data_IF_387175018626
#
_entry.id   IF_387175018626
#
_cell.length_a   1.000
_cell.length_b   1.000
_cell.length_c   1.000
_cell.angle_alpha   90.00
_cell.angle_beta   90.00
_cell.angle_gamma   90.00
#
_symmetry.space_group_name_H-M   'P 1'
#
loop_
_entity.id
_entity.type
_entity.pdbx_description
1 polymer ?
#
# COMPACT_ATOMS: atom_id res chain seq x y z
N UNK A 1 64.07 3.64 -39.39
CA UNK A 1 63.12 4.87 -39.27
C UNK A 1 62.17 3.34 -39.19
N UNK A 2 61.63 3.29 -37.68
CA UNK A 2 60.22 2.20 -37.02
C UNK A 2 59.72 3.09 -36.56
N UNK A 3 58.53 3.14 -36.97
CA UNK A 3 57.18 4.19 -36.95
C UNK A 3 56.58 3.10 -35.67
N UNK A 4 56.57 3.21 -34.20
CA UNK A 4 56.09 2.32 -33.44
C UNK A 4 53.97 3.45 -33.22
N UNK A 5 53.39 2.36 -33.63
CA UNK A 5 51.99 2.83 -33.70
C UNK A 5 51.69 2.23 -32.47
N UNK A 6 51.34 2.95 -31.12
CA UNK A 6 50.71 2.91 -30.22
C UNK A 6 48.84 3.13 -30.13
N UNK A 7 48.29 1.79 -29.95
CA UNK A 7 47.22 1.40 -30.23
C UNK A 7 46.72 1.69 -28.82
N UNK A 8 46.20 2.66 -28.12
CA UNK A 8 45.38 3.06 -26.92
C UNK A 8 43.84 2.44 -27.10
N UNK A 9 44.00 1.27 -26.27
CA UNK A 9 42.44 0.40 -26.04
C UNK A 9 41.67 1.31 -24.86
N UNK A 10 40.74 1.86 -25.32
CA UNK A 10 40.29 2.83 -24.60
C UNK A 10 38.97 1.56 -23.62
N UNK A 11 38.84 1.00 -22.95
CA UNK A 11 38.19 0.13 -21.70
C UNK A 11 37.42 0.85 -21.43
N UNK A 12 36.31 0.85 -22.00
CA UNK A 12 34.43 1.46 -21.70
C UNK A 12 34.41 0.44 -20.57
N UNK A 13 33.88 0.67 -19.93
CA UNK A 13 33.63 0.13 -18.80
C UNK A 13 31.70 0.43 -18.39
N UNK A 14 31.28 -0.19 -19.17
CA UNK A 14 29.51 -0.35 -19.31
C UNK A 14 29.37 -0.24 -18.01
N UNK A 15 28.76 0.56 -17.34
CA UNK A 15 28.26 0.22 -16.04
C UNK A 15 26.82 -0.39 -16.31
N UNK A 16 26.20 -1.67 -16.52
CA UNK A 16 25.52 -1.95 -16.58
C UNK A 16 24.08 -1.77 -14.96
N UNK A 17 24.02 -0.38 -15.05
CA UNK A 17 23.00 -0.13 -13.95
C UNK A 17 21.62 -1.41 -13.96
N UNK A 18 22.31 -2.06 -13.29
CA UNK A 18 20.85 -2.91 -12.84
C UNK A 18 19.97 -2.43 -11.92
N UNK A 19 19.05 -2.25 -12.70
CA UNK A 19 17.17 -1.41 -11.63
C UNK A 19 17.22 -2.37 -10.73
N UNK A 20 17.16 -1.71 -9.52
CA UNK A 20 16.53 -2.93 -8.43
C UNK A 20 15.66 -3.11 -8.27
N UNK A 21 15.31 -4.16 -8.54
CA UNK A 21 13.94 -5.18 -9.02
C UNK A 21 13.63 -5.21 -7.35
N UNK A 22 14.33 -4.85 -6.42
CA UNK A 22 13.82 -5.14 -5.03
C UNK A 22 12.56 -4.83 -4.31
N UNK A 23 12.23 -3.72 -4.82
CA UNK A 23 10.51 -2.66 -4.43
C UNK A 23 10.08 -3.52 -4.96
N UNK A 24 9.62 -3.55 -5.79
CA UNK A 24 8.38 -4.42 -6.75
C UNK A 24 8.53 -6.16 -6.36
N UNK A 25 9.90 -6.36 -5.89
CA UNK A 25 9.78 -7.97 -5.56
C UNK A 25 8.74 -7.96 -3.93
N UNK A 26 9.49 -7.36 -3.52
CA UNK A 26 8.59 -7.04 -1.90
C UNK A 26 7.30 -6.65 -2.11
N UNK A 27 6.78 -5.89 -3.13
CA UNK A 27 5.39 -5.44 -3.05
C UNK A 27 5.03 -6.60 -4.08
N UNK A 28 5.27 -7.48 -4.83
CA UNK A 28 4.85 -8.48 -5.22
C UNK A 28 4.39 -9.51 -4.37
N UNK A 29 5.38 -9.51 -3.20
CA UNK A 29 5.01 -10.99 -2.13
C UNK A 29 4.07 -10.52 -1.03
N UNK A 30 4.02 -9.37 -0.77
CA UNK A 30 2.95 -8.62 0.00
C UNK A 30 1.35 -8.61 -0.99
N UNK A 31 1.59 -8.19 -2.40
CA UNK A 31 0.02 -8.55 -2.84
C UNK A 31 -0.36 -9.76 -3.36
N UNK A 32 0.82 -10.87 -3.15
CA UNK A 32 0.19 -12.10 -3.53
C UNK A 32 -0.29 -12.54 -1.91
N UNK A 33 0.81 -12.44 -0.67
CA UNK A 33 0.38 -13.23 0.28
C UNK A 33 -1.14 -12.38 0.99
N UNK A 34 -1.06 -11.39 0.76
CA UNK A 34 -2.95 -11.11 1.08
C UNK A 34 -3.75 -11.25 0.58
N UNK A 35 -3.23 -11.31 -1.21
CA UNK A 35 -4.27 -11.86 -1.88
C UNK A 35 -4.71 -13.64 -2.28
N UNK A 36 -3.65 -14.18 -1.36
CA UNK A 36 -3.73 -15.82 -0.86
C UNK A 36 -5.19 -16.08 -0.15
N UNK A 37 -5.20 -14.75 0.71
CA UNK A 37 -6.01 -14.79 1.70
C UNK A 37 -7.70 -14.89 1.72
N UNK A 38 -8.46 -15.81 1.92
CA UNK A 38 -10.36 -15.59 1.69
C UNK A 38 -10.92 -14.84 2.65
N UNK A 39 -10.38 -14.80 3.83
CA UNK A 39 -10.83 -13.65 4.56
C UNK A 39 -9.55 -13.41 5.24
N UNK A 40 -9.28 -12.01 6.27
CA UNK A 40 -8.65 -11.78 7.30
C UNK A 40 -9.40 -10.05 7.72
N UNK A 41 -8.83 -9.93 9.06
CA UNK A 41 -9.20 -8.82 9.52
C UNK A 41 -7.80 -8.06 10.30
N UNK A 42 -7.68 -6.62 10.75
CA UNK A 42 -6.65 -5.71 10.64
C UNK A 42 -7.30 -4.91 11.87
N UNK A 43 -6.60 -4.87 12.74
CA UNK A 43 -6.48 -3.60 13.69
C UNK A 43 -4.99 -2.73 13.52
N UNK A 44 -5.53 -1.46 13.34
CA UNK A 44 -5.00 -0.59 12.97
C UNK A 44 -5.11 0.74 14.11
N UNK A 45 -4.60 1.80 13.71
CA UNK A 45 -4.72 3.02 13.92
C UNK A 45 -3.71 4.26 13.10
N UNK A 46 -4.40 5.11 13.61
CA UNK A 46 -4.65 6.48 12.11
C UNK A 46 -3.82 7.18 13.00
N UNK A 47 -2.45 8.03 12.69
CA UNK A 47 -1.73 9.46 13.12
C UNK A 47 -2.42 10.11 12.04
N UNK A 48 -2.84 11.22 12.54
CA UNK A 48 -2.78 12.45 12.26
C UNK A 48 -1.94 13.52 12.83
N UNK A 49 -2.09 14.76 13.02
CA UNK A 49 -1.42 16.06 13.65
C UNK A 49 -1.97 16.20 14.78
N UNK A 50 -1.61 15.13 15.91
CA UNK A 50 -2.25 15.67 17.38
C UNK A 50 -2.97 14.22 17.76
N UNK A 51 -3.17 13.75 16.67
CA UNK A 51 -4.60 12.79 17.27
C UNK A 51 -4.20 11.47 16.86
N UNK A 52 -4.44 10.14 17.72
CA UNK A 52 -4.07 8.86 17.19
C UNK A 52 -5.88 8.17 17.54
N UNK A 53 -6.19 7.77 16.42
CA UNK A 53 -7.52 6.85 15.57
C UNK A 53 -7.27 5.61 15.96
N UNK A 54 -8.16 4.72 16.75
CA UNK A 54 -8.26 3.07 16.49
C UNK A 54 -8.82 2.90 15.48
N UNK A 55 -8.87 1.59 14.82
CA UNK A 55 -9.60 1.32 13.41
C UNK A 55 -9.38 -0.17 13.28
N UNK A 56 -10.23 -0.69 12.71
CA UNK A 56 -10.24 -2.08 12.31
C UNK A 56 -11.08 -2.50 10.67
N UNK A 57 -10.92 -3.20 10.64
CA UNK A 57 -11.25 -3.54 9.07
C UNK A 57 -11.45 -5.07 9.26
N UNK A 58 -12.57 -5.78 8.23
CA UNK A 58 -12.77 -7.03 7.90
C UNK A 58 -12.69 -7.59 6.17
N UNK A 59 -11.94 -8.35 5.82
CA UNK A 59 -12.15 -8.78 4.68
C UNK A 59 -12.28 -9.71 4.15
N UNK A 60 -13.31 -10.24 3.05
CA UNK A 60 -14.27 -11.44 2.70
C UNK A 60 -14.30 -11.15 1.11
N UNK A 61 -13.55 -11.56 0.25
CA UNK A 61 -13.30 -11.44 -1.26
C UNK A 61 -13.46 -10.15 -1.33
N UNK A 62 -14.93 -9.64 -1.88
CA UNK A 62 -14.86 -7.74 -2.21
C UNK A 62 -16.18 -7.46 -1.27
N UNK A 63 -16.23 -8.05 0.01
CA UNK A 63 -16.90 -7.62 0.95
C UNK A 63 -16.13 -7.18 1.62
N UNK A 64 -16.45 -5.95 2.43
CA UNK A 64 -15.72 -5.24 3.51
C UNK A 64 -16.44 -4.69 5.03
N UNK A 65 -15.74 -5.28 6.18
CA UNK A 65 -16.71 -3.75 7.32
C UNK A 65 -15.31 -3.27 7.38
N UNK A 66 -15.82 -1.82 8.07
CA UNK A 66 -14.70 -0.98 8.55
C UNK A 66 -15.07 -0.37 9.80
N UNK A 67 -14.50 -0.33 11.03
CA UNK A 67 -14.96 0.81 11.83
C UNK A 67 -14.06 1.87 12.25
N UNK A 68 -14.07 3.00 12.29
CA UNK A 68 -12.88 3.93 12.53
C UNK A 68 -13.58 5.13 13.16
N UNK A 69 -13.01 5.82 13.94
CA UNK A 69 -13.35 7.01 14.34
C UNK A 69 -15.27 7.25 14.57
N UNK A 70 -15.57 6.14 15.39
CA UNK A 70 -16.95 5.88 15.49
C UNK A 70 -18.09 5.56 14.61
N UNK A 71 -17.50 5.57 13.47
CA UNK A 71 -18.01 5.39 11.84
C UNK A 71 -18.03 4.13 11.78
N UNK A 72 -19.10 3.35 11.20
CA UNK A 72 -18.85 1.98 10.21
C UNK A 72 -19.34 1.72 9.19
N UNK A 73 -17.83 1.45 8.33
CA UNK A 73 -18.39 1.39 6.93
C UNK A 73 -18.19 0.09 6.36
N UNK A 74 -19.56 -0.65 5.21
CA UNK A 74 -19.76 -1.68 4.79
C UNK A 74 -19.88 -1.32 3.14
N UNK A 75 -18.91 -2.35 2.62
CA UNK A 75 -18.50 -2.41 1.33
C UNK A 75 -18.81 -3.48 0.16
N UNK A 76 -19.18 -3.91 -0.53
CA UNK A 76 -19.13 -4.63 -1.65
C UNK A 76 -18.48 -4.40 -2.76
N UNK A 77 -18.33 -4.94 -4.02
CA UNK A 77 -17.86 -4.70 -5.50
C UNK A 77 -18.26 -3.50 -6.21
N UNK A 78 -19.37 -2.93 -5.42
CA UNK A 78 -20.08 -2.00 -5.80
C UNK A 78 -20.43 -0.73 -5.23
N UNK A 79 -20.98 -1.05 -3.91
CA UNK A 79 -21.43 0.18 -2.91
C UNK A 79 -20.59 0.12 -1.77
N UNK A 80 -20.65 1.33 -1.53
CA UNK A 80 -20.17 1.67 0.56
C UNK A 80 -21.36 2.37 0.74
N UNK A 81 -21.15 1.87 1.82
CA UNK A 81 -22.05 2.44 3.24
C UNK A 81 -21.92 2.79 4.57
N UNK A 82 -21.56 4.21 4.30
CA UNK A 82 -20.72 4.64 5.68
C UNK A 82 -22.02 5.17 6.38
N UNK A 83 -22.18 4.66 7.76
CA UNK A 83 -23.02 4.72 8.81
C UNK A 83 -22.35 5.53 9.84
N UNK A 84 -22.99 6.93 10.16
CA UNK A 84 -22.86 7.60 11.07
C UNK A 84 -24.22 7.58 12.28
N UNK A 85 -23.57 6.66 13.17
CA UNK A 85 -24.59 6.34 14.49
C UNK A 85 -25.31 7.86 14.74
N UNK A 86 -24.19 8.46 15.70
CA UNK A 86 -24.41 9.84 16.19
C UNK A 86 -24.91 10.68 15.46
N UNK A 87 -25.71 10.79 14.12
CA UNK A 87 -26.06 11.91 13.06
C UNK A 87 -27.25 10.90 13.07
N UNK A 88 -27.18 9.54 12.86
CA UNK A 88 -28.61 8.49 12.34
C UNK A 88 -28.62 9.14 10.74
N UNK A 89 -27.48 9.13 10.07
CA UNK A 89 -27.17 9.27 8.84
C UNK A 89 -26.57 7.76 7.97
N UNK A 90 -26.93 8.05 6.90
CA UNK A 90 -26.24 7.14 5.56
C UNK A 90 -26.29 7.31 4.61
N UNK A 91 -24.39 7.54 4.35
CA UNK A 91 -24.59 7.62 3.21
C UNK A 91 -24.05 6.65 2.41
N UNK A 92 -24.52 6.48 0.73
CA UNK A 92 -24.16 5.57 -0.03
C UNK A 92 -23.63 5.87 -1.28
N UNK A 93 -22.52 5.44 -1.52
CA UNK A 93 -21.32 5.81 -3.08
C UNK A 93 -21.18 4.92 -3.23
N UNK A 94 -20.76 4.76 -4.63
CA UNK A 94 -19.79 3.45 -5.23
C UNK A 94 -18.44 3.36 -4.54
N UNK A 95 -17.92 1.94 -4.74
CA UNK A 95 -16.61 1.48 -4.46
C UNK A 95 -15.80 2.46 -5.79
N UNK A 96 -15.07 3.49 -5.23
CA UNK A 96 -13.82 4.02 -5.94
C UNK A 96 -13.26 2.92 -6.19
N UNK A 97 -12.66 2.09 -7.32
CA UNK A 97 -11.78 1.10 -7.74
C UNK A 97 -10.64 1.71 -8.35
N UNK A 98 -10.61 3.04 -7.96
CA UNK A 98 -9.31 3.52 -8.61
C UNK A 98 -8.13 4.08 -7.09
N UNK A 99 -8.59 3.87 -5.88
CA UNK A 99 -8.53 4.39 -4.79
C UNK A 99 -7.75 3.30 -4.37
N UNK A 100 -6.37 3.23 -3.55
CA UNK A 100 -5.42 2.68 -3.02
C UNK A 100 -5.34 3.13 -1.54
N UNK A 101 -6.12 3.83 -1.12
CA UNK A 101 -6.59 4.61 0.07
C UNK A 101 -6.96 3.29 0.99
N UNK A 102 -6.29 2.84 2.20
CA UNK A 102 -6.74 2.11 2.87
C UNK A 102 -8.01 2.04 3.55
N UNK A 103 -8.09 3.96 3.77
CA UNK A 103 -9.51 3.93 4.30
C UNK A 103 -10.64 4.30 3.55
N UNK A 104 -10.57 4.28 2.30
CA UNK A 104 -11.78 4.37 1.34
C UNK A 104 -12.05 2.86 0.40
N UNK A 105 -11.04 2.15 0.30
CA UNK A 105 -10.97 0.89 -0.06
C UNK A 105 -10.23 -0.16 0.84
N UNK A 106 -10.13 -0.80 1.30
CA UNK A 106 -9.57 -1.83 1.87
C UNK A 106 -9.36 -3.17 0.93
N UNK A 107 -9.93 -3.92 0.64
CA UNK A 107 -10.06 -4.44 -0.56
C UNK A 107 -9.00 -4.55 -1.53
N UNK A 108 -8.44 -3.44 -1.78
CA UNK A 108 -7.31 -2.57 -2.70
C UNK A 108 -5.77 -1.82 -2.11
N UNK A 109 -5.99 -2.22 -0.93
CA UNK A 109 -5.22 -0.93 -0.20
C UNK A 109 -3.46 -1.42 -0.50
N UNK A 110 -3.49 -2.86 -0.90
CA UNK A 110 -2.42 -3.15 -1.10
C UNK A 110 -1.85 -3.38 -2.32
N UNK A 111 -2.56 -3.14 -3.42
CA UNK A 111 -3.00 -3.84 -4.90
C UNK A 111 -2.31 -2.79 -5.63
N UNK A 112 -1.00 -2.53 -5.46
CA UNK A 112 0.05 -0.81 -5.86
C UNK A 112 0.53 -1.26 -7.33
N UNK A 113 0.50 -3.11 -8.12
CA UNK A 113 1.20 -3.73 -8.83
C UNK A 113 1.03 -2.59 -10.29
N UNK A 114 -0.15 -2.59 -10.27
CA UNK A 114 -0.51 -2.17 -11.66
C UNK A 114 -0.13 -0.94 -12.25
N UNK A 115 0.73 -1.03 -12.52
CA UNK A 115 2.16 0.24 -12.94
C UNK A 115 1.86 1.93 -12.94
N UNK A 116 0.70 2.24 -11.74
CA UNK A 116 0.60 3.07 -11.36
C UNK A 116 1.30 4.52 -10.73
N UNK A 117 2.47 3.25 -9.74
CA UNK A 117 3.72 4.15 -9.40
C UNK A 117 4.51 3.38 -9.43
N UNK A 118 5.61 4.64 -9.65
CA UNK A 118 6.82 3.91 -9.41
C UNK A 118 7.13 3.36 -7.98
N UNK A 119 7.77 2.55 -7.89
CA UNK A 119 8.14 2.28 -6.95
C UNK A 119 10.16 1.82 -6.63
N UNK A 120 10.11 2.90 -5.29
CA UNK A 120 11.87 2.63 -5.03
C UNK A 120 12.12 2.36 -3.35
N UNK A 121 13.10 1.75 -2.98
CA UNK A 121 13.13 1.58 -1.97
C UNK A 121 13.82 2.64 -1.21
N UNK A 122 13.24 2.54 0.16
CA UNK A 122 13.88 3.83 1.04
C UNK A 122 14.89 3.33 2.29
N UNK A 123 14.62 2.18 2.52
CA UNK A 123 15.50 1.75 3.58
C UNK A 123 14.95 0.16 3.61
N UNK A 124 16.00 -0.61 3.69
CA UNK A 124 16.10 -2.11 4.30
C UNK A 124 16.84 -2.21 5.30
N UNK A 125 16.52 -3.20 6.74
CA UNK A 125 16.99 -3.10 8.05
C UNK A 125 16.09 -4.13 8.38
N UNK A 126 17.08 -5.25 8.77
CA UNK A 126 16.68 -6.85 9.38
C UNK A 126 15.29 -7.40 8.10
N UNK A 127 14.53 -7.12 8.68
CA UNK A 127 13.42 -7.95 8.40
C UNK A 127 12.28 -6.97 7.82
N UNK A 128 12.59 -5.34 7.96
CA UNK A 128 11.78 -4.31 7.66
C UNK A 128 12.24 -3.56 6.03
N UNK A 129 11.47 -3.55 5.32
CA UNK A 129 11.66 -2.84 4.10
C UNK A 129 10.37 -1.80 4.15
N UNK A 130 11.28 -0.26 3.60
CA UNK A 130 10.09 0.73 3.55
C UNK A 130 10.30 1.01 2.41
N UNK A 131 9.28 0.86 1.14
CA UNK A 131 9.02 1.19 -0.39
C UNK A 131 8.14 2.61 -0.42
N UNK A 132 9.12 3.50 -1.29
CA UNK A 132 8.14 4.54 -1.49
C UNK A 132 7.66 4.33 -3.20
N UNK A 133 5.91 4.48 -3.57
CA UNK A 133 5.23 4.89 -4.45
C UNK A 133 5.00 6.19 -4.65
N UNK A 134 5.89 6.48 -5.83
CA UNK A 134 5.36 7.85 -6.79
C UNK A 134 4.51 7.54 -7.86
N UNK A 135 3.51 8.20 -7.71
CA UNK A 135 2.74 8.25 -9.00
C UNK A 135 3.52 8.73 -10.21
N UNK A 136 2.72 8.00 -11.43
CA UNK A 136 3.17 8.23 -12.45
C UNK A 136 2.60 8.86 -13.38
N UNK A 137 1.40 9.22 -12.43
CA UNK A 137 0.68 10.97 -13.28
C UNK A 137 0.25 11.85 -12.33
N UNK A 138 0.52 13.08 -12.81
CA UNK A 138 0.45 13.79 -12.20
C UNK A 138 -0.85 14.41 -11.15
N UNK A 139 -1.90 13.79 -11.54
CA UNK A 139 -3.80 13.96 -11.52
C UNK A 139 -3.95 12.88 -10.11
N UNK A 140 -3.02 12.14 -10.09
CA UNK A 140 -3.53 11.10 -8.85
C UNK A 140 -3.91 11.70 -7.28
N UNK A 141 -5.13 11.63 -6.86
CA UNK A 141 -5.63 11.95 -5.84
C UNK A 141 -5.34 11.51 -5.01
N UNK A 142 -4.14 10.63 -4.77
CA UNK A 142 -3.08 10.34 -3.22
C UNK A 142 -1.91 10.92 -4.20
N UNK A 143 -1.06 11.30 -3.57
CA UNK A 143 0.48 11.96 -3.80
C UNK A 143 1.29 10.52 -3.57
N UNK A 144 2.19 10.96 -2.96
CA UNK A 144 3.22 10.11 -2.48
C UNK A 144 2.88 8.66 -1.11
N UNK A 145 3.05 7.54 -1.70
CA UNK A 145 2.69 6.69 -0.40
C UNK A 145 4.06 6.00 -0.17
N UNK A 146 4.03 5.63 1.43
CA UNK A 146 5.40 5.51 1.71
C UNK A 146 4.76 3.59 2.50
N UNK A 147 5.25 2.34 1.77
CA UNK A 147 4.66 1.24 2.58
C UNK A 147 5.80 0.15 3.30
N UNK A 148 5.75 0.37 5.11
CA UNK A 148 6.37 -0.29 5.44
C UNK A 148 6.08 -1.55 5.59
N UNK A 149 7.04 -2.46 5.35
CA UNK A 149 6.47 -4.09 5.32
C UNK A 149 7.70 -5.12 6.05
N UNK A 150 6.81 -6.06 6.56
CA UNK A 150 8.10 -7.15 7.88
C UNK A 150 8.09 -8.01 5.89
N UNK A 151 9.15 -8.18 5.62
CA UNK A 151 9.11 -8.97 4.68
C UNK A 151 9.82 -10.39 4.87
N UNK A 152 9.72 -10.87 6.34
CA UNK A 152 9.87 -12.44 6.89
C UNK A 152 8.47 -12.61 6.79
N UNK A 153 7.38 -11.91 7.00
CA UNK A 153 5.71 -12.18 6.84
C UNK A 153 5.57 -12.22 5.76
N UNK A 154 5.85 -10.84 5.35
CA UNK A 154 5.70 -10.47 3.73
C UNK A 154 4.05 -9.73 3.97
N UNK A 155 3.72 -9.10 5.35
CA UNK A 155 3.07 -8.43 6.09
C UNK A 155 3.34 -7.06 5.71
N UNK A 156 1.96 -5.99 5.46
CA UNK A 156 2.42 -4.36 5.95
C UNK A 156 2.61 -4.22 7.54
N UNK A 157 3.31 -3.22 7.81
CA UNK A 157 3.28 -2.87 9.11
C UNK A 157 2.90 -1.62 9.11
N UNK A 158 3.19 -0.83 7.84
CA UNK A 158 2.80 0.48 8.03
C UNK A 158 2.12 1.26 6.76
N UNK A 159 1.04 1.76 6.47
CA UNK A 159 1.22 3.11 5.24
C UNK A 159 1.42 4.16 5.66
N UNK A 160 1.98 5.11 4.91
CA UNK A 160 1.59 6.73 5.36
C UNK A 160 1.61 6.94 3.70
N UNK A 161 0.13 7.97 3.76
CA UNK A 161 -0.37 8.55 2.19
C UNK A 161 -0.01 10.21 2.49
N UNK A 162 0.33 11.18 1.84
CA UNK A 162 0.34 12.12 1.35
C UNK A 162 -0.65 12.46 0.33
N UNK A 163 -1.59 13.15 1.36
CA UNK A 163 -3.14 13.72 0.91
C UNK A 163 -3.06 14.73 1.23
N UNK A 164 -3.13 15.77 0.16
CA UNK A 164 -3.18 17.65 -0.28
C UNK A 164 -2.44 18.25 1.03
N UNK A 165 -0.84 17.78 0.40
CA UNK A 165 0.04 18.29 1.36
C UNK A 165 0.50 17.27 2.81
N UNK A 166 -0.81 17.29 3.75
CA UNK A 166 -0.96 16.29 4.82
C UNK A 166 -0.16 15.08 5.07
N UNK A 167 0.40 14.64 5.77
CA UNK A 167 0.54 13.52 6.14
C UNK A 167 0.23 12.16 7.30
N UNK A 168 -0.64 11.24 6.57
CA UNK A 168 -1.38 10.30 7.45
C UNK A 168 -0.69 9.63 7.47
N UNK A 169 -0.22 8.71 8.67
CA UNK A 169 0.44 7.27 8.68
C UNK A 169 -0.94 6.56 9.58
N UNK A 170 -0.95 5.61 9.01
CA UNK A 170 -1.56 4.17 9.61
C UNK A 170 -0.72 2.84 9.88
N UNK A 171 -0.64 2.87 11.53
CA UNK A 171 0.21 1.64 11.63
C UNK A 171 -0.61 0.09 11.76
N UNK A 172 -0.28 -0.88 11.04
CA UNK A 172 -1.02 -2.10 11.47
C UNK A 172 -0.69 -2.49 13.10
N UNK A 173 -1.63 -3.01 13.39
CA UNK A 173 -1.29 -3.62 14.76
C UNK A 173 -0.96 -5.15 14.48
N UNK A 174 -2.29 -5.14 13.81
CA UNK A 174 -2.17 -7.04 13.60
C UNK A 174 -3.01 -7.26 12.79
N UNK A 175 -2.52 -8.45 11.70
CA UNK A 175 -3.52 -9.30 10.84
C UNK A 175 -3.48 -10.44 11.46
N UNK A 176 -4.71 -10.84 11.20
CA UNK A 176 -5.61 -12.46 11.66
C UNK A 176 -6.02 -13.07 10.67
N UNK A 177 -6.06 -14.02 10.28
CA UNK A 177 -6.58 -14.78 9.15
C UNK A 177 -7.62 -15.63 9.44
N UNK A 178 -8.90 -15.69 8.70
CA UNK A 178 -10.26 -16.30 9.08
C UNK A 178 -10.03 -16.91 7.33
N UNK A 179 -11.05 -18.03 8.14
CA UNK A 179 -11.68 -18.34 6.73
C UNK A 179 -13.16 -17.89 6.44
N UNK A 180 -13.02 -17.08 5.53
CA UNK A 180 -13.90 -16.80 4.72
C UNK A 180 -15.75 -17.22 5.14
N UNK A 181 -16.75 -16.59 5.66
CA UNK A 181 -17.80 -16.66 6.51
C UNK A 181 -18.98 -16.63 5.46
N UNK A 182 -19.30 -17.47 5.26
CA UNK A 182 -20.28 -17.54 4.11
C UNK A 182 -21.50 -16.40 4.42
N UNK A 183 -22.02 -15.38 4.08
CA UNK A 183 -22.88 -14.74 4.33
C UNK A 183 -23.94 -14.96 3.33
#
# INVERSE_FOLDING_TARGET
MKRSVLLLAALFAVFSVQADNRPQAVLKQLTAALGALEGYSVVFEVHTDGDVVPGYYEVSGDNYYMHVNGQEVYGDAEFRYEIDPDRKEVVIDRVDLTSHNLLNNPTRAFDFIDGEYAASLLSEKGSTAVIRLTPLRIQSAVGQIDVEVDTARSLPTAVIYEIDGDRVRIDIRSVTVHEASPR
#
